data_IF_447999062971
#
_entry.id   IF_447999062971
#
_cell.length_a   1.000
_cell.length_b   1.000
_cell.length_c   1.000
_cell.angle_alpha   90.00
_cell.angle_beta   90.00
_cell.angle_gamma   90.00
#
_symmetry.space_group_name_H-M   'P 1'
#
loop_
_entity.id
_entity.type
_entity.pdbx_description
1 polymer ?
#
# COMPACT_ATOMS: atom_id res chain seq x y z
N UNK A 1 -10.31 -11.73 -2.00
CA UNK A 1 -11.04 -10.76 -1.24
C UNK A 1 -11.49 -9.59 -2.45
N UNK A 2 -12.56 -9.50 -2.78
CA UNK A 2 -13.29 -8.40 -2.91
C UNK A 2 -13.36 -7.08 -2.77
N UNK A 3 -12.70 -5.87 -2.90
CA UNK A 3 -12.75 -4.45 -2.90
C UNK A 3 -14.22 -4.73 -3.09
N UNK A 4 -15.55 -4.46 -2.23
CA UNK A 4 -17.02 -4.21 -2.46
C UNK A 4 -17.40 -2.80 -2.30
N UNK A 5 -16.91 -2.38 -1.45
CA UNK A 5 -17.78 -0.69 -1.01
C UNK A 5 -16.01 -0.41 -0.11
N UNK A 6 -16.23 1.04 -0.38
CA UNK A 6 -15.64 2.02 0.59
C UNK A 6 -15.72 2.39 1.80
N UNK A 7 -15.53 1.23 2.52
CA UNK A 7 -15.56 0.92 3.96
C UNK A 7 -14.37 0.71 5.02
N UNK A 8 -14.22 1.01 5.98
CA UNK A 8 -12.85 0.61 6.91
C UNK A 8 -12.98 -0.66 6.13
N UNK A 9 -13.42 -1.84 7.05
CA UNK A 9 -13.08 -2.96 6.65
C UNK A 9 -12.34 -3.58 5.69
N UNK A 10 -13.23 -2.94 4.24
CA UNK A 10 -12.56 -2.84 2.90
C UNK A 10 -10.99 -2.41 2.95
N UNK A 11 -10.96 -1.12 3.23
CA UNK A 11 -9.21 -0.46 3.71
C UNK A 11 -8.76 -1.04 4.26
N UNK A 12 -8.90 -2.52 5.53
CA UNK A 12 -8.35 -2.80 6.60
C UNK A 12 -7.47 -3.73 5.46
N UNK A 13 -8.73 -4.73 4.69
CA UNK A 13 -8.48 -5.55 3.97
C UNK A 13 -7.39 -5.75 2.88
N UNK A 14 -7.80 -4.21 2.22
CA UNK A 14 -6.68 -3.63 1.06
C UNK A 14 -5.71 -3.62 1.77
N UNK A 15 -4.94 -3.15 3.00
CA UNK A 15 -3.71 -2.58 3.22
C UNK A 15 -3.20 -4.01 3.66
N UNK A 16 -3.89 -5.28 4.26
CA UNK A 16 -2.89 -6.21 4.75
C UNK A 16 -2.44 -6.95 3.37
N UNK A 17 -3.75 -6.46 1.85
CA UNK A 17 -3.01 -7.13 0.42
C UNK A 17 -1.79 -6.29 0.39
N UNK A 18 -1.75 -5.05 0.03
CA UNK A 18 -0.47 -4.45 0.16
C UNK A 18 0.47 -4.75 0.90
N UNK A 19 0.64 -5.22 2.35
CA UNK A 19 1.65 -5.04 3.09
C UNK A 19 1.92 -7.01 2.70
N UNK A 20 1.48 -8.09 2.31
CA UNK A 20 1.42 -8.64 1.63
C UNK A 20 1.64 -9.26 0.45
N UNK A 21 1.81 -8.26 0.17
CA UNK A 21 2.56 -8.10 -1.47
C UNK A 21 3.98 -7.30 -1.41
N UNK A 22 3.84 -6.56 -0.72
CA UNK A 22 5.34 -5.91 -0.68
C UNK A 22 6.31 -7.21 0.40
N UNK A 23 5.72 -7.70 1.27
CA UNK A 23 6.54 -8.68 2.28
C UNK A 23 6.70 -10.12 1.05
N UNK A 24 5.97 -10.39 0.15
CA UNK A 24 6.44 -11.37 -0.71
C UNK A 24 7.46 -11.01 -2.11
N UNK A 25 8.04 -9.52 -1.67
CA UNK A 25 9.21 -8.62 -3.05
C UNK A 25 10.23 -8.49 -1.62
N UNK A 26 10.23 -9.71 -0.63
CA UNK A 26 11.09 -8.86 0.52
C UNK A 26 11.27 -7.27 0.98
N UNK A 27 10.13 -6.87 0.78
CA UNK A 27 10.37 -4.85 1.46
C UNK A 27 9.27 -5.31 2.62
N UNK A 28 9.85 -4.66 3.42
CA UNK A 28 8.90 -4.11 5.11
C UNK A 28 9.07 -2.76 5.28
N UNK A 29 8.40 -2.16 6.27
CA UNK A 29 8.13 -1.08 6.71
C UNK A 29 8.09 -1.01 8.06
N UNK A 30 8.48 -0.17 9.00
CA UNK A 30 7.44 -0.33 10.37
C UNK A 30 6.51 -0.07 10.38
N UNK A 31 6.21 0.55 9.77
CA UNK A 31 4.93 1.54 9.92
C UNK A 31 4.24 1.05 8.71
N UNK A 32 2.76 0.77 8.43
CA UNK A 32 1.73 0.79 7.23
C UNK A 32 0.67 0.94 7.56
N UNK A 33 -0.05 2.39 6.99
CA UNK A 33 -1.43 2.59 6.92
C UNK A 33 -2.49 2.62 6.02
N UNK A 34 -3.61 2.74 5.99
CA UNK A 34 -4.29 2.88 4.63
C UNK A 34 -5.14 3.77 5.05
N UNK A 35 -5.26 5.03 4.69
CA UNK A 35 -6.70 5.90 4.63
C UNK A 35 -7.23 6.38 3.57
N UNK A 36 -8.34 6.87 4.00
CA UNK A 36 -9.61 7.04 2.93
C UNK A 36 -9.72 8.41 2.96
N UNK A 37 -9.87 9.23 1.93
CA UNK A 37 -10.34 10.91 2.30
C UNK A 37 -11.33 11.28 1.06
N UNK A 38 -12.07 11.83 0.93
CA UNK A 38 -12.62 12.02 -0.39
C UNK A 38 -12.80 11.11 -1.70
N UNK A 39 -12.57 9.75 -1.47
CA UNK A 39 -12.98 8.92 -2.46
C UNK A 39 -11.20 8.41 -2.79
N UNK A 40 -10.33 9.00 -1.89
CA UNK A 40 -9.16 9.10 -2.31
C UNK A 40 -8.24 8.13 -0.95
N UNK A 41 -7.88 6.76 -1.37
CA UNK A 41 -7.59 5.80 -1.05
C UNK A 41 -5.54 6.11 -0.58
N UNK A 42 -5.25 6.09 0.32
CA UNK A 42 -3.49 6.72 0.51
C UNK A 42 -2.99 5.50 1.06
N UNK A 43 -2.34 5.04 0.49
CA UNK A 43 -1.17 3.50 1.21
C UNK A 43 0.05 4.37 1.44
N UNK A 44 0.07 4.58 3.17
CA UNK A 44 1.00 4.96 3.89
C UNK A 44 2.16 3.83 4.07
N UNK A 45 3.29 4.13 4.18
CA UNK A 45 4.26 3.57 4.50
C UNK A 45 5.43 4.16 4.64
N UNK A 46 5.95 3.93 6.34
CA UNK A 46 7.80 4.04 6.45
C UNK A 46 8.29 3.63 7.31
N UNK A 47 9.45 3.60 7.57
CA UNK A 47 10.38 3.05 8.52
C UNK A 47 10.43 4.08 9.68
N UNK A 48 10.24 5.56 9.96
CA UNK A 48 10.39 6.40 10.99
C UNK A 48 9.66 7.49 10.47
N UNK A 49 8.51 7.75 10.76
CA UNK A 49 7.24 8.53 11.01
C UNK A 49 7.21 9.53 10.15
N UNK A 50 8.69 10.35 10.80
CA UNK A 50 8.80 11.87 10.09
C UNK A 50 9.36 11.89 8.75
N UNK A 51 9.38 10.49 8.02
CA UNK A 51 9.93 10.26 6.59
C UNK A 51 8.57 9.58 5.72
N UNK A 52 7.32 9.78 6.41
CA UNK A 52 6.22 8.97 5.71
C UNK A 52 6.48 9.28 4.36
N UNK A 53 5.91 8.40 3.98
CA UNK A 53 5.48 8.21 2.36
C UNK A 53 4.06 7.78 1.81
N UNK A 54 3.33 8.76 1.08
CA UNK A 54 2.16 7.44 0.42
C UNK A 54 1.97 7.12 -1.11
N UNK A 55 1.55 6.34 -1.47
CA UNK A 55 0.70 5.66 -2.50
C UNK A 55 -0.75 6.13 -2.55
N UNK A 56 -1.20 7.33 -3.42
CA UNK A 56 -2.71 7.92 -3.42
C UNK A 56 -3.27 7.33 -4.80
N UNK A 57 -4.86 6.84 -4.26
CA UNK A 57 -5.08 6.14 -5.91
C UNK A 57 -6.91 6.22 -5.42
N UNK A 58 -7.37 6.43 -6.56
CA UNK A 58 -8.68 7.05 -6.82
C UNK A 58 -9.95 5.28 -6.33
N UNK A 59 -10.35 5.36 -5.36
CA UNK A 59 -11.01 4.50 -4.64
C UNK A 59 -12.19 3.83 -5.36
N UNK A 60 -12.99 4.61 -6.15
CA UNK A 60 -14.00 4.31 -6.97
C UNK A 60 -13.28 3.04 -8.39
N UNK A 61 -12.02 3.21 -8.42
CA UNK A 61 -11.43 1.99 -9.84
C UNK A 61 -11.83 0.78 -9.03
N UNK A 62 -11.75 0.84 -8.04
CA UNK A 62 -11.16 -0.65 -7.17
C UNK A 62 -12.24 -1.19 -7.09
N UNK A 63 -13.57 -0.71 -6.61
CA UNK A 63 -14.78 -1.82 -6.51
C UNK A 63 -15.18 -2.55 -7.71
N UNK A 64 -15.51 -3.75 -6.73
CA UNK A 64 -15.40 -5.51 -7.79
C UNK A 64 -14.45 -5.60 -7.69
N UNK A 65 -13.16 -5.31 -7.87
CA UNK A 65 -12.05 -6.04 -8.08
C UNK A 65 -10.84 -6.64 -7.09
N UNK A 66 -10.47 -8.17 -7.30
CA UNK A 66 -9.60 -8.55 -6.36
C UNK A 66 -8.62 -8.24 -5.25
N UNK A 67 -8.69 -7.70 -4.01
CA UNK A 67 -7.89 -7.05 -3.21
C UNK A 67 -5.88 -6.98 -3.70
N UNK A 68 -5.64 -8.53 -3.91
CA UNK A 68 -4.66 -9.40 -4.15
C UNK A 68 -4.07 -8.77 -5.67
N UNK A 69 -5.07 -8.54 -6.51
CA UNK A 69 -4.85 -8.09 -7.76
C UNK A 69 -4.58 -6.28 -7.90
N UNK A 70 -5.43 -5.70 -7.09
CA UNK A 70 -5.21 -4.18 -6.97
C UNK A 70 -4.04 -3.87 -6.05
N UNK A 71 -3.49 -4.82 -5.20
CA UNK A 71 -2.46 -4.58 -4.63
C UNK A 71 -1.03 -4.44 -5.59
N UNK A 72 -1.27 -5.46 -6.63
CA UNK A 72 -0.44 -6.07 -7.66
C UNK A 72 -0.20 -4.65 -8.46
N UNK A 73 -1.09 -4.61 -9.46
CA UNK A 73 -1.35 -3.26 -10.37
C UNK A 73 -0.74 -1.92 -9.82
N UNK A 74 -0.92 -2.18 -8.80
CA UNK A 74 -0.54 -0.59 -8.19
C UNK A 74 0.99 -0.88 -7.15
N UNK A 75 1.36 -1.81 -6.38
CA UNK A 75 2.44 -2.05 -6.08
C UNK A 75 4.08 -2.74 -7.18
N UNK A 76 3.97 -3.78 -8.20
CA UNK A 76 4.52 -4.13 -8.82
C UNK A 76 5.13 -2.78 -9.83
N UNK A 77 4.86 -1.82 -10.28
CA UNK A 77 5.08 -0.43 -11.07
C UNK A 77 5.77 0.14 -10.32
N UNK A 78 5.72 -0.02 -9.07
CA UNK A 78 6.89 1.05 -8.22
C UNK A 78 8.04 0.09 -6.97
N UNK A 79 7.88 -1.25 -7.31
CA UNK A 79 8.70 -2.07 -6.28
C UNK A 79 9.83 -1.62 -6.57
N UNK A 80 11.03 -1.27 -7.76
CA UNK A 80 12.15 -1.03 -7.14
C UNK A 80 12.54 0.67 -6.73
N UNK A 81 10.98 1.30 -6.94
CA UNK A 81 11.53 2.63 -6.07
C UNK A 81 11.19 2.48 -4.20
N UNK A 82 10.68 1.05 -4.62
CA UNK A 82 10.03 0.86 -2.81
C UNK A 82 11.13 0.11 -2.31
N UNK A 83 12.09 -0.99 -2.95
CA UNK A 83 13.69 -1.31 -2.39
C UNK A 83 14.32 -0.59 -2.37
N UNK A 84 14.73 0.55 -2.88
CA UNK A 84 15.55 1.76 -2.72
C UNK A 84 15.46 2.74 -1.35
N UNK A 85 14.00 2.41 -1.46
CA UNK A 85 13.75 3.55 0.17
C UNK A 85 13.84 2.66 0.78
N UNK A 86 13.58 1.57 0.89
CA UNK A 86 13.64 0.76 2.05
C UNK A 86 14.97 0.01 2.50
N UNK A 87 15.76 0.36 1.67
CA UNK A 87 17.45 0.07 1.79
C UNK A 87 18.40 0.98 1.71
N UNK A 88 17.27 2.09 1.46
CA UNK A 88 18.55 3.68 1.86
C UNK A 88 18.67 3.82 3.23
N UNK A 89 19.12 2.48 4.35
CA UNK A 89 19.57 2.70 5.31
C UNK A 89 21.08 1.84 5.39
N UNK A 90 21.52 1.20 4.34
CA UNK A 90 22.59 1.14 4.61
C UNK A 90 24.48 1.72 4.72
N UNK A 91 23.46 2.92 4.78
CA UNK A 91 25.21 4.40 4.62
C UNK A 91 24.46 4.97 5.60
N UNK A 92 24.71 4.86 7.20
CA UNK A 92 25.10 5.58 8.01
C UNK A 92 26.37 5.07 9.08
#
# INVERSE_FOLDING_TARGET
MKFTSISQSNIDELCIAFESCLTKHDITFKYVDMTEENGIISFIFCDDPENARSVDMESERFIGLDTDYIAKEILEPILPKLKEFAQYKIID
#
